data_IF_872956413846
#
_entry.id   IF_872956413846
#
_cell.length_a   1.000
_cell.length_b   1.000
_cell.length_c   1.000
_cell.angle_alpha   90.00
_cell.angle_beta   90.00
_cell.angle_gamma   90.00
#
_symmetry.space_group_name_H-M   'P 1'
#
loop_
_entity.id
_entity.type
_entity.pdbx_description
1 polymer ?
#
# COMPACT_ATOMS: atom_id res chain seq x y z
N UNK A 1 -27.21 -22.70 26.75
CA UNK A 1 -26.24 -22.22 26.88
C UNK A 1 -25.60 -20.72 26.46
N UNK A 2 -26.38 -20.17 26.05
CA UNK A 2 -26.61 -18.33 25.64
C UNK A 2 -25.19 -17.71 25.78
N UNK A 3 -24.14 -17.99 24.71
CA UNK A 3 -23.17 -16.74 24.72
C UNK A 3 -23.58 -15.49 23.59
N UNK A 4 -24.00 -14.16 25.29
CA UNK A 4 -24.25 -13.48 24.89
C UNK A 4 -23.21 -12.49 24.01
N UNK A 5 -23.25 -12.31 22.69
CA UNK A 5 -22.38 -11.03 22.27
C UNK A 5 -22.95 -9.93 22.41
N UNK A 6 -22.37 -9.15 23.14
CA UNK A 6 -22.81 -7.70 23.31
C UNK A 6 -22.95 -7.32 21.51
N UNK A 7 -24.32 -6.64 21.83
CA UNK A 7 -24.65 -5.86 20.09
C UNK A 7 -24.04 -4.89 20.08
N UNK A 8 -22.74 -4.19 19.87
CA UNK A 8 -22.57 -3.49 18.89
C UNK A 8 -22.60 -3.56 17.64
N UNK A 9 -23.79 -2.39 17.19
CA UNK A 9 -23.64 -2.33 15.55
C UNK A 9 -23.05 -1.97 14.83
N UNK A 10 -22.37 -3.25 14.46
CA UNK A 10 -21.52 -2.94 12.96
C UNK A 10 -22.10 -4.12 12.20
N UNK A 11 -22.54 -3.55 11.17
CA UNK A 11 -22.91 -4.49 10.27
C UNK A 11 -21.97 -5.45 9.25
N UNK A 12 -21.95 -6.55 9.37
CA UNK A 12 -21.08 -7.26 9.46
C UNK A 12 -21.13 -7.56 7.46
N UNK A 13 -21.28 -6.57 6.72
CA UNK A 13 -21.62 -6.83 5.32
C UNK A 13 -20.65 -5.72 4.23
N UNK A 14 -19.77 -5.01 5.23
CA UNK A 14 -18.81 -4.16 4.75
C UNK A 14 -17.39 -4.52 5.76
N UNK A 15 -17.17 -5.93 5.40
CA UNK A 15 -15.77 -6.25 5.47
C UNK A 15 -15.15 -5.60 4.83
N UNK A 16 -14.69 -4.79 4.34
CA UNK A 16 -13.73 -3.55 3.16
C UNK A 16 -12.47 -4.68 3.34
N UNK A 17 -11.72 -5.32 2.45
CA UNK A 17 -10.72 -6.19 2.91
C UNK A 17 -9.85 -4.80 2.60
N UNK A 18 -9.69 -3.66 3.53
CA UNK A 18 -8.62 -2.69 3.26
C UNK A 18 -7.67 -2.96 3.76
N UNK A 19 -6.82 -3.43 2.96
CA UNK A 19 -5.35 -3.71 3.00
C UNK A 19 -4.85 -2.01 3.28
N UNK A 20 -3.92 -2.31 4.33
CA UNK A 20 -3.25 -0.92 5.05
C UNK A 20 -1.51 -0.56 3.79
N UNK A 21 -1.10 0.38 3.58
CA UNK A 21 0.31 0.52 3.22
C UNK A 21 1.39 -0.25 4.26
N UNK A 22 2.29 -0.57 4.17
CA UNK A 22 2.77 -1.27 5.19
C UNK A 22 4.13 0.10 5.76
N UNK A 23 4.25 1.06 4.92
CA UNK A 23 4.97 1.84 5.00
C UNK A 23 4.26 3.45 6.01
N UNK A 24 2.83 3.41 5.93
CA UNK A 24 2.41 4.98 6.45
C UNK A 24 0.81 3.91 7.16
N UNK A 25 0.63 2.74 7.03
CA UNK A 25 -0.39 2.27 8.05
C UNK A 25 -1.66 2.64 7.14
N UNK A 26 -2.07 3.93 6.68
CA UNK A 26 -3.31 3.98 5.58
C UNK A 26 -3.82 2.93 5.35
N UNK A 27 -5.09 2.76 5.12
CA UNK A 27 -6.26 2.00 4.37
C UNK A 27 -6.70 2.58 2.88
N UNK A 28 -6.38 1.63 1.92
CA UNK A 28 -6.74 1.60 0.39
C UNK A 28 -7.45 0.56 0.05
N UNK A 29 -7.81 0.71 -1.02
CA UNK A 29 -8.88 -0.16 -1.60
C UNK A 29 -7.69 -1.69 -2.12
N UNK A 30 -6.70 -1.08 -2.69
CA UNK A 30 -6.04 -1.80 -3.29
C UNK A 30 -4.27 -1.70 -3.08
N UNK A 31 -3.96 -2.83 -2.52
CA UNK A 31 -2.10 -3.24 -2.19
C UNK A 31 -1.74 -2.16 -1.18
N UNK A 32 -0.55 -3.10 -1.60
CA UNK A 32 0.65 -3.08 -0.65
C UNK A 32 1.73 -1.51 -0.37
N UNK A 33 1.08 -0.91 -0.94
CA UNK A 33 1.91 0.50 -0.81
C UNK A 33 1.03 1.67 -1.37
N UNK A 34 1.08 2.83 -0.52
CA UNK A 34 0.14 3.94 -1.35
C UNK A 34 0.84 4.97 -2.36
N UNK A 35 0.09 5.82 -3.08
CA UNK A 35 0.20 6.92 -3.64
C UNK A 35 1.24 7.72 -3.54
N UNK A 36 0.91 8.07 -2.48
CA UNK A 36 1.56 9.05 -1.06
C UNK A 36 3.15 8.47 -1.49
N UNK A 37 3.27 7.24 -0.57
CA UNK A 37 4.57 6.80 -0.69
C UNK A 37 5.49 6.47 -1.54
N UNK A 38 5.01 6.33 -2.49
CA UNK A 38 5.76 5.76 -3.68
C UNK A 38 6.31 7.47 -4.54
N UNK A 39 5.36 8.37 -4.33
CA UNK A 39 5.53 9.64 -4.96
C UNK A 39 6.97 10.46 -4.13
N UNK A 40 6.84 10.25 -2.97
CA UNK A 40 7.98 10.29 -1.98
C UNK A 40 9.65 9.41 -2.66
N UNK A 41 9.40 8.69 -2.26
CA UNK A 41 10.53 7.60 -2.92
C UNK A 41 10.91 7.77 -4.28
N UNK A 42 9.82 8.51 -5.57
CA UNK A 42 10.56 9.01 -6.70
C UNK A 42 11.36 10.53 -6.41
N UNK A 43 11.05 11.27 -5.63
CA UNK A 43 11.73 12.67 -5.35
C UNK A 43 12.90 12.27 -4.29
N UNK A 44 12.76 11.41 -3.55
CA UNK A 44 13.88 11.05 -3.37
C UNK A 44 15.39 10.46 -3.67
N UNK A 45 14.60 9.11 -5.11
CA UNK A 45 15.63 8.76 -5.95
C UNK A 45 15.84 9.67 -7.01
N UNK A 46 15.19 10.45 -7.50
CA UNK A 46 15.64 12.10 -8.19
C UNK A 46 16.66 12.78 -7.50
N UNK A 47 16.76 12.27 -5.85
CA UNK A 47 18.00 13.43 -5.39
C UNK A 47 19.13 12.15 -5.24
N UNK A 48 19.23 10.79 -6.03
CA UNK A 48 19.93 9.70 -5.89
C UNK A 48 20.21 9.11 -4.20
N UNK A 49 18.90 9.28 -3.84
CA UNK A 49 18.69 7.73 -2.43
C UNK A 49 18.71 6.74 -2.95
N UNK A 50 19.63 6.09 -3.14
CA UNK A 50 19.92 4.32 -3.52
C UNK A 50 18.78 3.79 -2.75
N UNK A 51 18.50 3.98 -1.51
CA UNK A 51 17.30 3.23 -0.76
C UNK A 51 15.52 3.67 -1.50
N UNK A 52 15.85 4.92 -2.02
CA UNK A 52 14.72 5.09 -2.12
C UNK A 52 14.63 4.73 -4.05
N UNK A 53 15.41 4.20 -4.80
CA UNK A 53 15.87 3.74 -5.60
C UNK A 53 15.38 2.57 -6.02
N UNK A 54 16.05 1.74 -4.86
CA UNK A 54 15.48 0.02 -4.70
C UNK A 54 14.23 -0.19 -4.37
N UNK A 55 13.64 0.80 -3.52
CA UNK A 55 12.27 0.83 -3.26
C UNK A 55 11.19 1.06 -4.05
N UNK A 56 11.49 2.05 -5.00
CA UNK A 56 11.17 2.40 -6.09
C UNK A 56 10.62 1.29 -7.63
N UNK A 57 11.89 0.60 -7.55
CA UNK A 57 12.02 -0.66 -8.27
C UNK A 57 11.13 -1.89 -7.36
N UNK A 58 11.37 -2.15 -6.73
CA UNK A 58 10.48 -2.91 -5.57
C UNK A 58 8.68 -2.70 -5.93
N UNK A 59 8.20 -1.47 -5.58
CA UNK A 59 7.15 -1.18 -5.79
C UNK A 59 6.53 -1.65 -7.40
N UNK A 60 7.28 -1.23 -8.40
CA UNK A 60 7.12 -1.30 -9.67
C UNK A 60 7.24 -2.57 -10.58
N UNK A 61 7.80 -3.15 -9.93
CA UNK A 61 8.12 -4.78 -10.07
C UNK A 61 6.78 -5.86 -9.69
N UNK A 62 6.45 -5.52 -8.16
CA UNK A 62 5.94 -6.33 -7.56
C UNK A 62 3.73 -5.84 -8.21
N UNK A 63 4.00 -4.03 -8.24
CA UNK A 63 2.41 -3.80 -9.11
C UNK A 63 2.11 -3.22 -7.43
N UNK A 64 2.84 -3.46 -6.50
CA UNK A 64 2.24 -2.88 -5.24
C UNK A 64 2.11 -1.28 -5.26
N UNK A 65 0.48 -0.98 -4.90
CA UNK A 65 -0.28 0.07 -5.39
C UNK A 65 -0.09 1.08 -6.59
N UNK A 66 0.59 0.99 -7.29
CA UNK A 66 0.33 1.29 -9.27
C UNK A 66 0.45 0.43 -10.43
N UNK A 67 0.05 0.78 -11.19
CA UNK A 67 -0.17 -0.23 -12.52
C UNK A 67 1.29 -0.88 -12.59
N UNK A 68 1.28 -2.26 -12.47
CA UNK A 68 2.81 -2.64 -12.96
C UNK A 68 3.39 -2.09 -14.28
N UNK A 69 4.52 -1.50 -13.73
CA UNK A 69 5.06 -0.77 -15.15
C UNK A 69 6.68 -1.24 -14.88
N UNK A 70 6.80 -2.66 -16.05
CA UNK A 70 8.25 -2.75 -15.66
C UNK A 70 9.26 -1.98 -16.59
N UNK A 71 8.60 -0.86 -17.50
CA UNK A 71 9.29 0.21 -18.08
C UNK A 71 10.28 1.14 -16.85
N UNK A 72 9.31 1.90 -16.16
CA UNK A 72 10.01 2.47 -14.74
C UNK A 72 11.21 1.17 -13.98
N UNK A 73 10.84 -0.03 -14.09
CA UNK A 73 11.42 -0.30 -12.67
C UNK A 73 12.93 -0.85 -13.06
N UNK A 74 13.25 -0.49 -14.47
CA UNK A 74 14.74 -0.58 -15.24
C UNK A 74 15.11 0.54 -15.44
N UNK A 75 14.55 1.88 -14.91
CA UNK A 75 15.19 3.32 -15.12
C UNK A 75 15.45 3.86 -13.51
#
# INVERSE_FOLDING_TARGET
METKFSKSNISVTDIVNTKNCLHCNKPFTEELWCKECINSLEKAAENGDERAMHNLAFCYYNGGGTEKNLEKAFY
#
